data_IF_160609874095
#
_entry.id   IF_160609874095
#
_cell.length_a   1.000
_cell.length_b   1.000
_cell.length_c   1.000
_cell.angle_alpha   90.00
_cell.angle_beta   90.00
_cell.angle_gamma   90.00
#
_symmetry.space_group_name_H-M   'P 1'
#
loop_
_entity.id
_entity.type
_entity.pdbx_description
1 polymer ?
#
# COMPACT_ATOMS: atom_id res chain seq x y z
N UNK A 1 -7.54 -16.00 0.21
CA UNK A 1 -8.91 -15.08 -0.33
C UNK A 1 -8.64 -14.11 -0.99
N UNK A 2 -9.59 -13.64 -1.34
CA UNK A 2 -9.04 -12.59 -2.61
C UNK A 2 -10.13 -10.97 -1.59
N UNK A 3 -9.03 -10.22 -1.16
CA UNK A 3 -9.01 -9.49 -0.37
C UNK A 3 -10.43 -8.12 -0.71
N UNK A 4 -10.71 -7.41 0.15
CA UNK A 4 -11.96 -6.34 -0.57
C UNK A 4 -11.46 -5.27 -0.80
N UNK A 5 -9.52 -5.15 -0.27
CA UNK A 5 -9.53 -4.00 -0.60
C UNK A 5 -7.77 -3.97 -0.49
N UNK A 6 -7.25 -3.59 -1.47
CA UNK A 6 -5.64 -3.47 -1.88
C UNK A 6 -5.34 -2.42 -1.72
N UNK A 7 -4.49 -1.73 -0.31
CA UNK A 7 -3.87 -0.78 0.12
C UNK A 7 -2.57 -0.39 -0.48
N UNK A 8 -1.92 0.44 -1.25
CA UNK A 8 -0.71 0.43 -1.91
C UNK A 8 -0.34 1.93 -1.64
N UNK A 9 0.89 1.58 -0.69
CA UNK A 9 1.49 2.84 -0.11
C UNK A 9 3.00 3.25 -0.54
N UNK A 10 2.99 4.45 -0.76
CA UNK A 10 4.53 4.83 -1.03
C UNK A 10 5.35 5.85 -0.59
N UNK A 11 6.71 5.65 -0.07
CA UNK A 11 7.20 7.53 0.17
C UNK A 11 7.33 8.27 -0.66
N UNK A 12 6.88 9.27 -0.93
CA UNK A 12 7.40 10.73 -1.79
C UNK A 12 8.18 11.69 -1.24
N UNK A 13 9.10 12.26 -2.26
CA UNK A 13 10.03 13.09 -1.84
C UNK A 13 8.48 14.36 -2.16
N UNK A 14 9.65 15.88 -1.57
CA UNK A 14 8.51 17.19 -1.82
C UNK A 14 7.74 17.56 -3.24
N UNK A 15 9.14 16.90 -4.53
CA UNK A 15 8.69 17.50 -5.82
C UNK A 15 7.35 16.28 -5.93
N UNK A 16 7.60 15.29 -5.82
CA UNK A 16 6.08 14.48 -6.18
C UNK A 16 4.96 14.55 -5.12
N UNK A 17 5.39 14.89 -4.29
CA UNK A 17 3.67 15.58 -3.28
C UNK A 17 3.58 17.33 -3.80
N UNK A 18 4.63 18.10 -4.36
CA UNK A 18 3.81 18.83 -4.60
C UNK A 18 2.78 18.55 -6.37
N UNK A 19 3.27 17.59 -7.07
CA UNK A 19 2.36 17.27 -8.45
C UNK A 19 1.68 16.50 -8.14
N UNK A 20 1.26 15.52 -6.60
CA UNK A 20 -0.16 14.78 -6.79
C UNK A 20 -1.07 16.16 -5.53
N UNK A 21 -0.47 16.85 -5.12
CA UNK A 21 -1.20 17.66 -4.55
C UNK A 21 -2.34 19.09 -5.80
N UNK A 22 -1.06 19.20 -7.04
CA UNK A 22 -1.65 20.00 -7.86
C UNK A 22 -2.73 19.04 -9.12
N UNK A 23 -3.02 17.95 -8.97
CA UNK A 23 -4.18 16.72 -9.60
C UNK A 23 -4.92 16.80 -8.69
N UNK A 24 -4.90 17.48 -7.80
CA UNK A 24 -6.34 17.43 -6.59
C UNK A 24 -6.34 16.11 -5.60
N UNK A 25 -4.93 15.65 -5.34
CA UNK A 25 -4.97 14.54 -4.55
C UNK A 25 -5.44 14.98 -3.12
N UNK A 26 -6.37 15.13 -2.40
CA UNK A 26 -5.77 15.23 -1.29
C UNK A 26 -4.47 15.28 0.06
N UNK A 27 -4.39 15.96 1.01
CA UNK A 27 -3.52 15.83 2.40
C UNK A 27 -4.17 15.13 3.51
N UNK A 28 -4.10 14.60 4.26
CA UNK A 28 -4.78 14.20 5.51
C UNK A 28 -3.65 13.53 6.15
N UNK A 29 -3.70 14.44 7.89
CA UNK A 29 -3.01 13.94 8.73
C UNK A 29 -3.64 12.70 9.69
N UNK A 30 -2.99 11.83 9.74
CA UNK A 30 -3.63 10.27 10.63
C UNK A 30 -3.23 10.80 11.89
N UNK A 31 -3.87 10.52 12.89
CA UNK A 31 -3.53 10.19 14.45
C UNK A 31 -2.83 8.76 14.60
N UNK A 32 -1.31 8.85 14.38
CA UNK A 32 -0.45 7.34 14.58
C UNK A 32 -0.81 6.49 15.67
N UNK A 33 -1.27 7.09 16.93
CA UNK A 33 -1.30 6.48 18.40
C UNK A 33 -2.60 5.76 18.00
N UNK A 34 -4.12 6.22 17.29
CA UNK A 34 -5.21 5.81 17.46
C UNK A 34 -4.70 4.64 16.23
N UNK A 35 -3.61 5.09 15.28
CA UNK A 35 -3.63 3.85 14.08
C UNK A 35 -2.79 2.64 14.93
N UNK A 36 -2.16 2.90 15.77
CA UNK A 36 -1.15 1.62 16.91
C UNK A 36 -2.08 1.16 17.35
N UNK A 37 -2.93 1.65 18.36
CA UNK A 37 -4.01 1.17 19.49
C UNK A 37 -5.35 0.18 18.44
N UNK A 38 -5.28 0.75 17.42
CA UNK A 38 -6.20 -0.05 16.44
C UNK A 38 -5.90 -1.65 15.64
N UNK A 39 -4.47 -1.13 15.21
CA UNK A 39 -3.73 -2.39 14.91
C UNK A 39 -3.69 -3.58 16.37
N UNK A 40 -3.28 -3.00 17.34
CA UNK A 40 -2.31 -3.92 18.54
C UNK A 40 -4.00 -4.86 19.11
N UNK A 41 -5.08 -3.70 19.22
CA UNK A 41 -6.33 -4.85 19.36
C UNK A 41 -6.51 -5.68 18.29
N UNK A 42 -6.84 -5.23 17.57
CA UNK A 42 -7.12 -6.22 16.03
C UNK A 42 -6.04 -7.38 15.93
N UNK A 43 -4.94 -7.41 16.09
CA UNK A 43 -3.85 -8.52 16.45
C UNK A 43 -4.32 -9.15 17.49
N UNK A 44 -4.78 -8.86 18.68
CA UNK A 44 -4.91 -9.60 19.87
C UNK A 44 -6.42 -10.37 20.00
N UNK A 45 -7.58 -9.95 19.20
CA UNK A 45 -8.66 -10.14 18.92
C UNK A 45 -8.52 -11.48 18.08
N UNK A 46 -7.83 -11.90 17.52
CA UNK A 46 -7.30 -13.27 16.51
C UNK A 46 -6.32 -13.76 17.40
N UNK A 47 -5.80 -13.84 18.70
CA UNK A 47 -4.72 -14.58 19.53
C UNK A 47 -3.35 -14.23 18.48
N UNK A 48 -3.35 -12.87 17.95
CA UNK A 48 -1.59 -13.14 17.73
C UNK A 48 -1.08 -11.51 18.09
N UNK A 49 0.76 -11.98 18.40
CA UNK A 49 0.93 -11.29 19.06
C UNK A 49 1.59 -10.17 17.94
N UNK A 50 1.20 -8.66 18.33
CA UNK A 50 1.06 -7.29 17.66
C UNK A 50 2.55 -7.36 17.19
N UNK A 51 3.79 -7.77 18.03
CA UNK A 51 5.16 -6.92 17.90
C UNK A 51 5.79 -7.79 17.09
N UNK A 52 5.16 -9.17 17.15
CA UNK A 52 5.66 -10.74 16.40
C UNK A 52 6.95 -10.38 15.21
N UNK A 53 6.60 -9.07 14.71
CA UNK A 53 7.43 -9.30 13.13
C UNK A 53 8.23 -7.95 13.19
N UNK A 54 8.39 -6.78 14.47
CA UNK A 54 8.71 -5.87 13.91
C UNK A 54 9.38 -4.94 15.67
N UNK A 55 8.76 -5.78 16.42
CA UNK A 55 9.41 -5.13 17.96
C UNK A 55 8.72 -3.87 19.25
N UNK A 56 9.26 -2.86 18.31
CA UNK A 56 8.76 -1.52 18.35
C UNK A 56 7.25 -1.35 17.51
N UNK A 57 6.63 -1.75 16.68
CA UNK A 57 5.72 -1.28 16.13
C UNK A 57 4.65 -2.46 15.96
N UNK A 58 3.21 -2.47 15.97
CA UNK A 58 2.14 -3.41 15.85
C UNK A 58 1.71 -3.48 14.95
N UNK A 59 1.67 -5.07 14.55
CA UNK A 59 1.11 -5.40 12.95
C UNK A 59 -0.22 -6.17 13.32
N UNK A 60 -1.22 -6.08 13.08
CA UNK A 60 -2.20 -7.54 12.99
C UNK A 60 -2.05 -8.12 11.32
N UNK A 61 -1.44 -7.96 10.59
CA UNK A 61 -0.96 -8.81 9.54
C UNK A 61 -0.36 -9.53 9.52
N UNK A 62 0.02 -10.72 8.40
CA UNK A 62 1.21 -11.24 8.16
C UNK A 62 1.79 -11.14 7.30
N UNK A 63 3.42 -11.17 7.31
CA UNK A 63 3.97 -10.82 5.85
C UNK A 63 3.90 -12.01 4.75
N UNK A 64 3.63 -11.42 3.50
CA UNK A 64 3.99 -12.60 2.91
C UNK A 64 5.08 -13.03 2.04
N UNK A 65 6.21 -11.93 2.25
CA UNK A 65 7.65 -12.23 1.26
C UNK A 65 8.53 -12.20 2.66
N UNK A 66 8.30 -12.94 4.20
CA UNK A 66 9.07 -12.67 5.25
C UNK A 66 9.50 -11.56 5.76
N UNK A 67 9.47 -11.49 7.08
CA UNK A 67 9.90 -10.20 7.72
C UNK A 67 10.78 -9.06 6.90
N UNK A 68 12.27 -9.52 5.81
CA UNK A 68 12.50 -8.86 4.91
C UNK A 68 12.04 -8.18 3.84
N UNK A 69 11.06 -8.55 3.80
CA UNK A 69 10.33 -8.17 2.20
C UNK A 69 10.81 -8.46 1.07
N UNK A 70 10.67 -8.02 -0.30
CA UNK A 70 11.13 -8.24 -1.12
C UNK A 70 11.91 -7.04 -1.78
N UNK A 71 13.08 -6.94 -2.36
CA UNK A 71 14.21 -6.16 -2.88
C UNK A 71 14.52 -5.85 -4.48
N UNK A 72 14.07 -4.56 -4.93
CA UNK A 72 14.24 -4.21 -6.16
C UNK A 72 13.38 -5.14 -7.28
N UNK A 73 11.99 -4.27 -7.07
CA UNK A 73 10.92 -4.78 -7.23
C UNK A 73 10.60 -3.83 -8.37
N UNK A 74 10.01 -4.16 -9.45
CA UNK A 74 9.07 -3.73 -9.99
C UNK A 74 7.99 -3.76 -9.81
N UNK A 75 6.86 -2.74 -10.15
CA UNK A 75 5.45 -2.95 -9.81
C UNK A 75 4.78 -2.13 -11.33
N UNK A 76 5.57 -2.39 -12.10
CA UNK A 76 5.06 -2.11 -13.53
C UNK A 76 3.83 -2.82 -13.74
N UNK A 77 2.80 -2.67 -14.07
CA UNK A 77 1.54 -3.24 -14.75
C UNK A 77 0.78 -3.66 -13.42
N UNK A 78 0.93 -3.28 -12.07
CA UNK A 78 0.37 -3.96 -10.84
C UNK A 78 -1.25 -3.37 -11.28
N UNK A 79 -0.95 -2.01 -11.19
CA UNK A 79 -2.21 -0.66 -11.60
C UNK A 79 -3.21 -1.51 -12.24
N UNK A 80 -2.59 -2.15 -13.38
CA UNK A 80 -3.84 -2.54 -14.68
C UNK A 80 -3.85 -4.02 -14.11
N UNK A 81 -3.27 -4.81 -13.20
CA UNK A 81 -3.77 -5.95 -12.90
C UNK A 81 -5.08 -6.21 -12.09
N UNK A 82 -4.95 -5.15 -11.12
CA UNK A 82 -5.85 -4.81 -10.18
C UNK A 82 -7.33 -4.15 -10.98
N UNK A 83 -6.89 -2.95 -12.04
CA UNK A 83 -7.88 -2.77 -12.60
C UNK A 83 -9.16 -3.98 -13.14
N UNK A 84 -7.89 -4.78 -13.88
CA UNK A 84 -8.69 -5.87 -14.77
C UNK A 84 -9.09 -7.12 -14.02
N UNK A 85 -8.98 -7.58 -12.40
CA UNK A 85 -9.73 -7.81 -11.61
C UNK A 85 -10.74 -7.28 -11.16
N UNK A 86 -11.19 -6.54 -11.34
CA UNK A 86 -12.23 -5.35 -10.77
C UNK A 86 -12.41 -4.77 -9.46
N UNK A 87 -11.12 -3.89 -9.04
CA UNK A 87 -10.54 -2.88 -8.36
C UNK A 87 -10.66 -2.00 -8.73
N UNK A 88 -11.13 -0.58 -8.26
CA UNK A 88 -11.10 0.57 -8.36
C UNK A 88 -10.16 1.37 -7.68
N UNK A 89 -9.51 1.96 -7.73
CA UNK A 89 -8.47 3.56 -6.98
C UNK A 89 -9.88 4.17 -6.42
N UNK A 90 -9.94 4.62 -4.93
CA UNK A 90 -10.86 5.14 -4.13
C UNK A 90 -10.57 5.91 -2.96
N UNK A 91 -10.66 6.76 -3.13
CA UNK A 91 -10.23 7.91 -1.48
C UNK A 91 -8.34 7.95 -1.67
N UNK A 92 -7.84 8.01 -2.61
CA UNK A 92 -6.43 8.19 -2.59
C UNK A 92 -6.12 9.52 -2.00
N UNK A 93 -4.91 9.65 -1.14
CA UNK A 93 -4.40 10.39 -0.46
C UNK A 93 -3.07 10.83 -0.35
N UNK A 94 -2.80 11.72 0.35
CA UNK A 94 -1.19 11.99 0.76
C UNK A 94 -0.90 11.74 1.87
N UNK A 95 -0.88 10.85 3.31
CA UNK A 95 -0.18 10.63 4.19
C UNK A 95 0.90 11.81 4.76
N UNK A 96 0.71 12.75 5.40
CA UNK A 96 1.34 14.01 6.03
C UNK A 96 2.39 13.13 7.27
N UNK A 97 3.64 13.14 7.28
CA UNK A 97 4.44 12.55 8.37
C UNK A 97 5.40 13.69 8.83
N UNK A 98 5.34 14.01 10.00
CA UNK A 98 6.29 15.39 10.53
C UNK A 98 7.93 15.29 10.20
N UNK A 99 8.35 14.00 10.60
CA UNK A 99 9.73 13.66 10.47
C UNK A 99 10.24 12.83 9.66
N UNK A 100 9.76 11.99 8.33
CA UNK A 100 9.73 11.21 7.53
C UNK A 100 9.30 11.71 6.15
N UNK A 101 9.29 11.24 4.94
CA UNK A 101 9.41 11.12 3.79
C UNK A 101 7.49 11.16 3.99
N UNK A 102 6.34 12.18 3.37
CA UNK A 102 5.11 11.76 2.78
C UNK A 102 5.17 10.45 2.60
N UNK A 103 3.72 10.23 2.80
CA UNK A 103 3.29 8.39 2.23
C UNK A 103 2.35 9.19 0.87
N UNK A 104 2.26 8.61 -0.30
CA UNK A 104 1.01 8.47 -1.20
C UNK A 104 0.22 7.03 -0.90
N UNK A 105 -0.79 7.27 -0.52
CA UNK A 105 -1.65 5.95 -0.55
C UNK A 105 -2.72 5.60 -1.10
N UNK A 106 -2.77 4.59 -1.93
CA UNK A 106 -3.60 4.49 -2.99
C UNK A 106 -4.74 2.94 -2.70
N UNK A 107 -5.73 3.43 -1.97
CA UNK A 107 -6.41 2.22 -1.74
C UNK A 107 -7.34 1.84 -2.71
N UNK A 108 -7.10 0.50 -3.47
CA UNK A 108 -7.95 -0.25 -4.26
C UNK A 108 -9.33 -1.02 -3.92
N UNK A 109 -10.33 -0.80 -3.92
CA UNK A 109 -11.68 -1.37 -3.59
C UNK A 109 -12.02 -2.04 -5.08
N UNK A 110 -12.37 -3.33 -4.37
CA UNK A 110 -13.17 -4.23 -5.22
C UNK A 110 -14.23 -3.55 -5.58
N UNK A 111 -15.00 -3.64 -6.66
CA UNK A 111 -16.51 -3.18 -7.28
C UNK A 111 -16.35 -2.29 -6.65
N UNK A 112 -15.34 -1.54 -6.43
CA UNK A 112 -15.84 -0.11 -5.93
C UNK A 112 -15.60 1.00 -6.86
N UNK A 113 -16.51 2.23 -6.66
CA UNK A 113 -16.10 3.07 -7.57
C UNK A 113 -15.37 3.79 -8.23
N UNK A 114 -14.58 4.16 -9.20
CA UNK A 114 -13.36 4.95 -9.35
C UNK A 114 -13.69 6.70 -8.80
N UNK A 115 -12.61 6.90 -7.78
CA UNK A 115 -12.92 8.55 -7.24
C UNK A 115 -12.05 9.30 -7.87
N UNK A 116 -10.44 9.22 -8.78
CA UNK A 116 -9.88 10.05 -9.10
C UNK A 116 -10.04 10.27 -10.29
N UNK A 117 -9.39 11.56 -10.66
CA UNK A 117 -9.30 12.18 -11.95
C UNK A 117 -8.48 12.01 -13.05
N UNK A 118 -8.42 12.08 -14.33
CA UNK A 118 -7.93 10.93 -15.28
C UNK A 118 -6.11 11.80 -15.62
N UNK A 119 -6.24 12.69 -14.62
CA UNK A 119 -4.79 13.48 -14.48
C UNK A 119 -3.93 13.13 -13.33
N UNK A 120 -4.91 12.77 -12.28
CA UNK A 120 -4.39 12.19 -11.02
C UNK A 120 -4.02 10.54 -11.39
N UNK A 121 -4.70 9.74 -12.56
CA UNK A 121 -4.44 8.34 -12.61
C UNK A 121 -3.16 8.07 -13.58
N UNK A 122 -3.00 9.08 -14.25
CA UNK A 122 -1.96 8.89 -15.27
C UNK A 122 -1.00 9.64 -14.74
N UNK A 123 -0.80 10.76 -13.66
CA UNK A 123 0.42 10.98 -12.62
C UNK A 123 0.65 10.01 -11.95
N UNK A 124 -0.23 9.16 -11.43
CA UNK A 124 0.21 7.46 -10.57
C UNK A 124 0.91 6.64 -12.03
N UNK A 125 0.16 6.41 -12.84
CA UNK A 125 1.03 5.59 -13.68
C UNK A 125 2.70 5.92 -14.38
N UNK A 126 2.72 7.03 -14.26
CA UNK A 126 4.44 7.84 -14.54
C UNK A 126 5.09 7.30 -13.14
N UNK A 127 4.45 7.91 -11.90
CA UNK A 127 5.13 7.41 -10.92
C UNK A 127 5.39 5.97 -10.38
N UNK A 128 4.67 4.69 -10.70
CA UNK A 128 4.89 3.23 -10.56
C UNK A 128 5.60 2.45 -11.28
N UNK A 129 6.02 3.34 -12.82
CA UNK A 129 6.85 2.89 -13.74
C UNK A 129 8.39 2.72 -13.67
N UNK A 130 8.60 2.68 -11.93
CA UNK A 130 10.14 2.59 -11.94
C UNK A 130 10.77 1.36 -11.07
N UNK A 131 11.91 1.39 -10.99
CA UNK A 131 12.16 0.31 -9.67
C UNK A 131 11.85 0.63 -8.64
N UNK A 132 11.50 -0.60 -7.41
CA UNK A 132 11.87 0.34 -6.26
C UNK A 132 12.77 -1.01 -5.31
N UNK A 133 13.23 -0.11 -4.60
CA UNK A 133 14.27 -0.67 -3.58
C UNK A 133 13.20 -1.45 -2.75
N UNK A 134 11.95 -1.73 -2.25
CA UNK A 134 12.11 -2.54 -1.02
C UNK A 134 10.58 -2.35 -1.65
N UNK A 135 10.05 -4.17 -1.15
CA UNK A 135 8.17 -3.91 -1.36
C UNK A 135 7.84 -5.02 -0.02
N UNK A 136 7.14 -4.64 0.65
CA UNK A 136 6.13 -5.42 1.63
C UNK A 136 4.82 -5.49 1.57
N UNK A 137 4.27 -6.81 1.45
CA UNK A 137 3.01 -7.02 1.25
C UNK A 137 2.92 -8.02 2.73
N UNK A 138 1.67 -7.36 3.14
CA UNK A 138 1.12 -7.30 4.21
C UNK A 138 -0.52 -8.20 4.39
N UNK A 139 -1.14 -9.17 4.76
CA UNK A 139 -2.26 -9.61 4.56
C UNK A 139 -2.84 -9.57 5.70
N UNK A 140 -3.91 -8.81 5.96
CA UNK A 140 -4.23 -8.39 7.89
C UNK A 140 -5.71 -9.42 7.88
N UNK A 141 -5.78 -9.20 9.01
CA UNK A 141 -6.87 -9.87 9.75
C UNK A 141 -8.69 -9.22 9.09
N UNK A 142 -9.87 -10.54 8.85
CA UNK A 142 -10.88 -9.33 8.31
C UNK A 142 -11.12 -7.94 9.44
N UNK A 143 -11.70 -7.01 8.64
CA UNK A 143 -12.13 -5.93 9.83
C UNK A 143 -13.06 -6.67 10.52
N UNK A 144 -13.04 -6.46 12.19
CA UNK A 144 -14.14 -6.89 12.86
C UNK A 144 -15.66 -6.43 12.88
N UNK A 145 -15.66 -4.95 11.96
CA UNK A 145 -16.90 -4.40 12.17
C UNK A 145 -17.43 -4.76 10.44
N UNK A 146 -16.34 -5.51 9.83
CA UNK A 146 -17.15 -5.44 8.11
C UNK A 146 -16.92 -6.41 7.69
N UNK A 147 -16.12 -7.56 8.14
CA UNK A 147 -15.80 -8.47 7.59
C UNK A 147 -14.77 -8.07 6.53
N UNK A 148 -14.30 -6.82 6.29
CA UNK A 148 -13.67 -6.73 5.14
C UNK A 148 -12.16 -7.49 5.00
N UNK A 149 -11.57 -7.76 4.33
CA UNK A 149 -9.30 -8.15 3.76
C UNK A 149 -9.50 -7.03 3.71
N UNK A 150 -7.91 -6.45 4.01
CA UNK A 150 -6.85 -5.88 3.57
C UNK A 150 -5.97 -6.17 3.25
N UNK A 151 -5.37 -6.46 1.85
CA UNK A 151 -4.24 -6.43 1.83
C UNK A 151 -2.92 -5.51 2.30
N UNK A 152 -2.24 -5.08 2.65
CA UNK A 152 -1.39 -3.73 2.11
C UNK A 152 0.28 -3.97 1.36
N UNK A 153 0.10 -3.30 0.70
CA UNK A 153 1.37 -3.06 0.06
C UNK A 153 2.28 -2.29 -0.02
N UNK A 154 3.15 -1.80 0.74
CA UNK A 154 4.19 -0.93 1.47
C UNK A 154 5.26 -0.65 0.39
N UNK A 155 5.85 0.26 -0.13
CA UNK A 155 6.85 0.47 -0.71
C UNK A 155 7.71 2.06 -0.30
N UNK A 156 8.86 1.74 -0.24
CA UNK A 156 9.82 2.18 0.29
C UNK A 156 10.44 3.48 -0.38
N UNK A 157 11.27 3.12 -1.42
CA UNK A 157 11.86 4.26 -2.30
C UNK A 157 12.02 3.52 -3.27
N UNK A 158 12.05 5.07 -4.69
CA UNK A 158 12.74 4.88 -5.66
C UNK A 158 13.80 4.72 -5.77
N UNK A 159 14.03 3.69 -6.78
CA UNK A 159 15.81 3.48 -7.78
C UNK A 159 16.12 3.37 -9.07
N UNK A 160 15.93 4.45 -9.29
CA UNK A 160 15.68 5.04 -10.40
C UNK A 160 17.19 4.94 -11.40
N UNK A 161 18.57 4.25 -10.86
CA UNK A 161 19.47 3.92 -11.70
C UNK A 161 19.66 2.17 -11.85
N UNK A 162 18.93 1.30 -10.59
CA UNK A 162 18.48 0.09 -10.85
C UNK A 162 18.05 -0.62 -11.70
N UNK A 163 18.26 -1.81 -12.34
CA UNK A 163 16.99 -2.48 -13.19
C UNK A 163 16.42 -3.38 -12.29
N UNK A 164 14.82 -3.62 -12.11
CA UNK A 164 14.42 -4.49 -11.41
C UNK A 164 15.09 -6.15 -11.58
N UNK A 165 15.16 -6.81 -10.31
CA UNK A 165 15.14 -8.14 -10.44
C UNK A 165 13.85 -8.70 -11.12
N UNK A 166 13.04 -8.88 -10.08
CA UNK A 166 11.66 -9.05 -10.26
C UNK A 166 10.45 -8.01 -10.08
N UNK A 167 9.20 -8.63 -10.39
CA UNK A 167 7.83 -8.00 -10.73
C UNK A 167 7.13 -8.90 -9.63
N UNK A 168 6.39 -7.71 -8.93
CA UNK A 168 5.11 -7.89 -8.04
C UNK A 168 4.06 -7.88 -8.83
N UNK A 169 3.60 -9.34 -8.93
CA UNK A 169 2.39 -9.82 -9.29
C UNK A 169 0.69 -10.02 -8.08
N UNK A 170 0.05 -10.16 -8.78
CA UNK A 170 -1.08 -9.94 -7.74
C UNK A 170 -2.07 -11.11 -8.92
N UNK A 171 -2.55 -12.08 -8.28
CA UNK A 171 -3.66 -13.22 -8.95
C UNK A 171 -4.42 -13.48 -7.98
N UNK A 172 -5.49 -13.07 -7.64
CA UNK A 172 -7.05 -13.40 -7.13
C UNK A 172 -6.64 -13.60 -5.57
N UNK A 173 -6.01 -12.23 -5.09
CA UNK A 173 -5.79 -12.42 -3.67
C UNK A 173 -4.40 -12.93 -3.09
N UNK A 174 -3.62 -13.72 -4.03
CA UNK A 174 -2.09 -13.86 -3.51
C UNK A 174 -1.07 -13.07 -4.87
N UNK A 175 0.21 -13.27 -3.80
CA UNK A 175 0.62 -12.20 -4.18
C UNK A 175 2.24 -12.96 -4.63
N UNK A 176 2.80 -12.75 -5.51
CA UNK A 176 4.24 -13.27 -5.73
C UNK A 176 5.22 -12.11 -6.50
N UNK A 177 6.34 -12.33 -6.61
CA UNK A 177 7.40 -12.29 -7.44
C UNK A 177 7.72 -12.95 -8.66
N UNK A 178 8.06 -12.87 -9.82
CA UNK A 178 8.35 -12.93 -10.99
C UNK A 178 9.50 -12.35 -11.75
#
# INVERSE_FOLDING_TARGET
>A
MKPNVVLISFNINPKWREKFLKVGIPQKTPDESALEIKHMFHALEVGRDPYRFRQEKSDSGIPVFGETGAQFISINGLFQELRQVGYSPNGVHIKKREEKFNTLVIPFILEGKESISPQAESLIEEFLGVCWGYVHVWINPPQPETGAMVHTVNLSHRELKKTPEKTLRFNGGRWKTS
#
